data_IF_691209150133
#
_entry.id   IF_691209150133
#
_cell.length_a   1.000
_cell.length_b   1.000
_cell.length_c   1.000
_cell.angle_alpha   90.00
_cell.angle_beta   90.00
_cell.angle_gamma   90.00
#
_symmetry.space_group_name_H-M   'P 1'
#
loop_
_entity.id
_entity.type
_entity.pdbx_description
1 polymer ?
#
# COMPACT_ATOMS: atom_id res chain seq x y z
N UNK A 1 -16.56 23.63 -5.40
CA UNK A 1 -15.24 22.79 -5.70
C UNK A 1 -14.60 23.21 -6.66
N UNK A 2 -13.41 23.65 -6.50
CA UNK A 2 -12.41 23.57 -7.72
C UNK A 2 -12.08 22.50 -7.85
N UNK A 3 -11.88 22.13 -9.16
CA UNK A 3 -11.55 21.47 -9.67
C UNK A 3 -10.07 20.32 -9.23
N UNK A 4 -9.47 20.81 -8.47
CA UNK A 4 -8.23 20.34 -7.67
C UNK A 4 -9.09 19.96 -6.15
N UNK A 5 -9.66 19.88 -6.02
CA UNK A 5 -10.36 19.25 -4.47
C UNK A 5 -11.36 18.52 -5.32
N UNK A 6 -11.53 18.26 -6.35
CA UNK A 6 -12.65 17.35 -6.50
C UNK A 6 -11.61 15.98 -7.60
N UNK A 7 -10.49 16.64 -7.76
CA UNK A 7 -9.56 15.31 -8.35
C UNK A 7 -8.64 14.99 -6.97
N UNK A 8 -8.44 15.54 -6.32
CA UNK A 8 -7.99 15.03 -4.78
C UNK A 8 -9.04 13.83 -4.41
N UNK A 9 -10.23 14.24 -4.58
CA UNK A 9 -11.18 13.71 -3.65
C UNK A 9 -11.07 12.22 -4.46
N UNK A 10 -11.35 12.02 -5.59
CA UNK A 10 -11.25 10.90 -6.48
C UNK A 10 -10.13 10.18 -6.34
N UNK A 11 -9.21 10.84 -6.57
CA UNK A 11 -7.58 9.94 -6.24
C UNK A 11 -7.61 9.35 -4.63
N UNK A 12 -8.29 9.52 -3.86
CA UNK A 12 -8.45 8.95 -2.42
C UNK A 12 -9.56 8.09 -2.46
N UNK A 13 -10.45 7.86 -3.12
CA UNK A 13 -11.89 7.33 -3.17
C UNK A 13 -11.06 5.95 -4.06
N UNK A 14 -10.32 6.17 -5.17
CA UNK A 14 -10.04 5.27 -5.74
C UNK A 14 -8.58 4.15 -5.28
N UNK A 15 -7.97 5.18 -4.45
CA UNK A 15 -7.02 4.24 -3.47
C UNK A 15 -7.24 3.84 -2.30
N UNK A 16 -8.33 4.27 -1.48
CA UNK A 16 -9.32 3.31 -0.94
C UNK A 16 -9.72 1.71 -1.15
N UNK A 17 -10.41 2.19 -2.83
CA UNK A 17 -10.58 1.23 -3.50
C UNK A 17 -9.68 0.33 -2.88
N UNK A 18 -8.08 0.85 -4.18
CA UNK A 18 -7.10 -0.22 -4.04
C UNK A 18 -6.35 -1.13 -3.15
N UNK A 19 -6.10 -0.23 -1.78
CA UNK A 19 -6.50 -0.66 -0.63
C UNK A 19 -7.18 -1.69 -0.07
N UNK A 20 -8.21 -1.85 0.00
CA UNK A 20 -9.04 -3.17 0.16
C UNK A 20 -8.92 -4.53 -0.63
N UNK A 21 -8.72 -3.98 -1.73
CA UNK A 21 -8.56 -5.33 -2.78
C UNK A 21 -7.11 -5.64 -2.79
N UNK A 22 -6.28 -4.95 -2.23
CA UNK A 22 -4.56 -5.19 -1.95
C UNK A 22 -4.59 -6.48 -0.67
N UNK A 23 -5.39 -5.60 0.18
CA UNK A 23 -5.94 -6.59 1.72
C UNK A 23 -6.50 -8.10 1.12
N UNK A 24 -7.63 -7.80 0.52
CA UNK A 24 -8.46 -8.99 0.11
C UNK A 24 -7.48 -9.92 -0.95
N UNK A 25 -6.66 -9.49 -1.50
CA UNK A 25 -6.01 -10.24 -2.49
C UNK A 25 -4.38 -10.87 -1.55
N UNK A 26 -4.09 -10.57 -0.83
CA UNK A 26 -3.29 -10.79 0.50
C UNK A 26 -4.04 -11.92 1.24
N UNK A 27 -4.51 -12.13 1.89
CA UNK A 27 -5.87 -12.68 2.59
C UNK A 27 -6.09 -14.19 1.33
N UNK A 28 -6.53 -14.15 0.16
CA UNK A 28 -6.65 -14.87 -0.65
C UNK A 28 -5.50 -15.94 -1.19
N UNK A 29 -4.10 -14.82 -1.32
CA UNK A 29 -3.04 -15.70 -2.02
C UNK A 29 -2.23 -16.26 -0.70
N UNK A 30 -2.65 -15.76 0.75
CA UNK A 30 -1.99 -16.76 1.88
C UNK A 30 -3.07 -18.05 1.79
N UNK A 31 -4.32 -18.32 1.92
CA UNK A 31 -5.18 -19.06 1.93
C UNK A 31 -5.26 -19.78 1.20
N UNK A 32 -5.35 -19.75 -0.23
CA UNK A 32 -5.14 -20.78 -1.60
C UNK A 32 -3.71 -20.64 -2.30
N UNK A 33 -2.85 -19.92 -2.14
CA UNK A 33 -1.28 -20.01 -2.71
C UNK A 33 -1.10 -19.54 -4.26
N UNK A 34 -0.77 -19.91 -4.65
CA UNK A 34 0.09 -18.82 -5.83
C UNK A 34 -0.36 -19.17 -7.10
N UNK A 35 -1.59 -19.96 -6.82
CA UNK A 35 -2.34 -20.62 -8.47
C UNK A 35 -3.53 -19.78 -8.29
N UNK A 36 -3.72 -18.58 -7.65
CA UNK A 36 -4.84 -17.97 -7.93
C UNK A 36 -4.21 -16.80 -8.96
N UNK A 37 -4.95 -16.73 -10.14
CA UNK A 37 -4.10 -16.07 -11.26
C UNK A 37 -4.04 -14.63 -11.16
N UNK A 38 -5.32 -14.08 -10.33
CA UNK A 38 -5.23 -12.37 -9.72
C UNK A 38 -4.50 -11.76 -8.34
N UNK A 39 -4.42 -12.75 -7.64
CA UNK A 39 -4.39 -12.65 -6.03
C UNK A 39 -2.81 -13.03 -6.20
N UNK A 40 -2.11 -13.74 -6.91
CA UNK A 40 -0.74 -14.56 -6.99
C UNK A 40 0.50 -13.47 -6.58
N UNK A 41 -0.03 -12.30 -7.59
CA UNK A 41 1.59 -11.39 -7.90
C UNK A 41 1.11 -10.25 -6.73
N UNK A 42 0.20 -10.22 -5.95
CA UNK A 42 0.45 -9.18 -4.63
C UNK A 42 1.07 -9.55 -3.57
N UNK A 43 1.17 -11.22 -3.61
CA UNK A 43 2.48 -11.65 -2.04
C UNK A 43 3.46 -11.30 -2.50
N UNK A 44 3.95 -12.16 -3.65
CA UNK A 44 4.85 -12.02 -3.99
C UNK A 44 5.68 -10.38 -4.09
N UNK A 45 5.24 -9.73 -4.55
CA UNK A 45 5.51 -7.98 -4.93
C UNK A 45 5.64 -7.60 -3.44
N UNK A 46 4.88 -7.80 -2.52
CA UNK A 46 4.82 -7.14 -1.36
C UNK A 46 5.85 -8.19 -0.56
N UNK A 47 6.10 -9.05 -0.74
CA UNK A 47 7.63 -9.85 -0.03
C UNK A 47 8.79 -9.73 -0.29
N UNK A 48 8.84 -9.55 -2.20
CA UNK A 48 9.72 -8.68 -2.65
C UNK A 48 9.92 -7.27 -1.55
N UNK A 49 9.27 -6.34 -1.90
CA UNK A 49 9.54 -5.20 -1.36
C UNK A 49 9.66 -5.04 0.29
N UNK A 50 9.53 -6.47 1.02
CA UNK A 50 9.60 -6.64 2.03
C UNK A 50 11.27 -6.99 2.19
N UNK A 51 11.78 -7.98 1.51
CA UNK A 51 13.06 -8.68 1.29
C UNK A 51 13.87 -7.09 1.08
N UNK A 52 13.46 -6.19 -0.28
CA UNK A 52 14.48 -5.75 -0.55
C UNK A 52 14.74 -4.30 0.54
N UNK A 53 13.75 -4.33 1.52
CA UNK A 53 13.74 -3.27 2.94
C UNK A 53 14.74 -3.95 4.04
N UNK A 54 14.59 -4.98 3.86
CA UNK A 54 15.39 -6.10 4.90
C UNK A 54 16.63 -6.44 4.85
N UNK A 55 17.24 -6.59 3.31
CA UNK A 55 18.33 -6.27 2.92
C UNK A 55 18.90 -5.30 3.11
N UNK A 56 18.48 -3.74 2.91
CA UNK A 56 19.35 -2.35 2.90
C UNK A 56 18.90 -2.08 4.35
N UNK A 57 18.85 -2.81 5.67
CA UNK A 57 17.96 -1.92 7.19
C UNK A 57 17.91 -0.76 7.64
N UNK A 58 18.82 -0.15 7.18
CA UNK A 58 18.71 1.16 7.46
C UNK A 58 18.06 2.04 6.24
N UNK A 59 18.31 2.44 5.31
CA UNK A 59 17.60 2.82 4.47
C UNK A 59 15.87 1.98 4.58
N UNK A 60 15.51 1.15 4.95
CA UNK A 60 14.48 0.54 4.58
C UNK A 60 13.75 1.41 5.90
N UNK A 61 14.72 1.56 6.83
CA UNK A 61 13.71 2.07 8.17
C UNK A 61 13.76 3.73 7.72
N UNK A 62 14.66 4.12 7.35
CA UNK A 62 14.35 5.89 6.65
C UNK A 62 13.33 5.75 5.74
N UNK A 63 13.16 4.85 4.95
CA UNK A 63 11.70 5.40 4.05
C UNK A 63 10.57 4.66 4.70
N UNK A 64 10.61 3.69 5.74
CA UNK A 64 9.23 3.78 6.83
C UNK A 64 8.82 5.00 7.79
N UNK A 65 9.98 5.78 7.87
CA UNK A 65 10.19 6.84 9.05
C UNK A 65 9.48 7.82 8.38
N UNK A 66 9.56 8.00 6.62
CA UNK A 66 9.22 8.76 6.13
C UNK A 66 7.50 8.87 5.55
N UNK A 67 7.28 7.48 5.25
CA UNK A 67 5.74 7.14 4.95
C UNK A 67 5.05 7.31 6.05
N UNK A 68 5.35 6.97 7.40
CA UNK A 68 4.97 7.08 8.40
C UNK A 68 4.67 8.58 8.28
N UNK A 69 5.76 9.65 8.96
CA UNK A 69 5.41 11.06 9.00
C UNK A 69 4.10 11.62 8.15
N UNK A 70 4.44 11.09 6.40
CA UNK A 70 3.16 11.69 5.66
C UNK A 70 2.27 11.22 6.19
N UNK A 71 1.66 9.99 7.04
CA UNK A 71 0.29 9.82 6.99
C UNK A 71 -0.11 10.39 8.07
N UNK A 72 0.75 10.69 9.25
CA UNK A 72 0.44 11.40 10.67
C UNK A 72 -0.25 12.59 10.01
N UNK A 73 1.16 13.54 9.09
CA UNK A 73 0.51 14.92 8.86
C UNK A 73 -0.83 15.13 7.99
N UNK A 74 -1.15 14.04 7.71
CA UNK A 74 -2.32 13.95 6.77
C UNK A 74 -3.71 14.18 7.90
N UNK A 75 -3.36 13.11 8.80
CA UNK A 75 -4.33 12.95 10.20
C UNK A 75 -4.33 14.42 11.28
N UNK A 76 -3.50 15.02 11.38
CA UNK A 76 -2.93 16.51 12.00
C UNK A 76 -3.36 17.67 11.40
N UNK A 77 -4.18 17.82 10.13
CA UNK A 77 -4.62 18.69 9.56
C UNK A 77 -6.46 18.49 9.46
N UNK A 78 -6.98 17.42 10.32
CA UNK A 78 -8.67 17.42 10.32
C UNK A 78 -8.55 18.19 11.69
#
# INVERSE_FOLDING_TARGET
MSPLEQTKKWIGEITEIGLLLVALGIVIGILFGPEVPFFAGIVANLTGLLNALGKEGLVGLIALGIILYLFQKQRATT
#
